data_IF_961724497955
#
_entry.id   IF_961724497955
#
_cell.length_a   1.000
_cell.length_b   1.000
_cell.length_c   1.000
_cell.angle_alpha   90.00
_cell.angle_beta   90.00
_cell.angle_gamma   90.00
#
_symmetry.space_group_name_H-M   'P 1'
#
loop_
_entity.id
_entity.type
_entity.pdbx_description
1 polymer ?
#
# COMPACT_ATOMS: atom_id res chain seq x y z
N UNK A 1 -9.93 40.68 -9.34
CA UNK A 1 -10.78 39.96 -8.52
C UNK A 1 -10.27 38.54 -7.76
N UNK A 2 -9.98 38.97 -6.81
CA UNK A 2 -8.91 38.04 -5.60
C UNK A 2 -9.76 36.36 -5.88
N UNK A 3 -9.11 34.99 -6.58
CA UNK A 3 -9.44 34.01 -6.52
C UNK A 3 -9.51 33.46 -5.12
N UNK A 4 -10.52 33.91 -4.43
CA UNK A 4 -10.95 32.79 -3.86
C UNK A 4 -10.71 31.86 -3.18
N UNK A 5 -9.70 30.74 -3.25
CA UNK A 5 -9.13 29.68 -3.16
C UNK A 5 -10.60 28.58 -2.38
N UNK A 6 -11.53 28.16 -3.05
CA UNK A 6 -12.54 27.43 -2.40
C UNK A 6 -12.11 26.38 -2.25
N UNK A 7 -11.66 25.70 -1.17
CA UNK A 7 -11.18 24.56 -0.89
C UNK A 7 -12.21 23.83 -0.06
N UNK A 8 -12.93 22.90 -1.02
CA UNK A 8 -13.99 21.50 -0.59
C UNK A 8 -13.79 20.96 0.86
N UNK A 9 -14.16 21.70 1.95
CA UNK A 9 -14.04 21.35 3.51
C UNK A 9 -14.33 19.49 3.34
N UNK A 10 -14.54 19.14 2.36
CA UNK A 10 -14.79 17.60 2.40
C UNK A 10 -13.45 16.96 1.67
N UNK A 11 -12.82 17.39 0.88
CA UNK A 11 -11.26 17.31 0.37
C UNK A 11 -10.49 17.88 1.35
N UNK A 12 -10.97 18.90 2.20
CA UNK A 12 -9.82 19.31 3.44
C UNK A 12 -9.99 18.31 4.77
N UNK A 13 -10.64 17.70 4.93
CA UNK A 13 -11.31 16.38 5.73
C UNK A 13 -10.56 15.44 5.58
N UNK A 14 -10.88 14.77 3.83
CA UNK A 14 -10.18 13.80 3.52
C UNK A 14 -8.80 13.50 3.35
N UNK A 15 -7.96 15.09 3.23
CA UNK A 15 -6.43 15.36 2.97
C UNK A 15 -5.91 15.41 4.54
N UNK A 16 -6.96 15.64 5.66
CA UNK A 16 -6.39 15.52 6.87
C UNK A 16 -7.06 14.35 7.87
N UNK A 17 -7.48 13.30 7.19
CA UNK A 17 -7.88 12.04 7.97
C UNK A 17 -7.16 11.38 8.47
N UNK A 18 -5.69 10.83 7.76
CA UNK A 18 -4.98 10.69 8.18
C UNK A 18 -4.31 11.05 9.78
N UNK A 19 -3.74 12.32 9.13
CA UNK A 19 -3.39 13.32 10.32
C UNK A 19 -4.17 13.40 11.45
N UNK A 20 -5.48 13.50 11.39
CA UNK A 20 -6.73 13.37 12.30
C UNK A 20 -6.41 12.26 13.16
N UNK A 21 -6.50 10.92 12.48
CA UNK A 21 -6.80 9.81 13.18
C UNK A 21 -5.54 9.56 13.83
N UNK A 22 -4.12 9.67 13.18
CA UNK A 22 -3.00 9.41 14.09
C UNK A 22 -2.83 10.95 15.44
N UNK A 23 -3.11 11.95 15.26
CA UNK A 23 -3.15 12.88 16.23
C UNK A 23 -4.42 12.53 17.56
N UNK A 24 -5.48 11.59 16.97
CA UNK A 24 -6.28 11.62 18.25
C UNK A 24 -5.82 9.60 18.70
N UNK A 25 -4.79 8.97 17.72
CA UNK A 25 -4.17 7.29 18.19
C UNK A 25 -3.03 8.02 19.54
N UNK A 26 -2.81 9.13 19.43
CA UNK A 26 -1.74 10.06 20.58
C UNK A 26 -2.12 10.19 21.41
N UNK A 27 -3.30 11.00 21.56
CA UNK A 27 -3.82 11.33 22.91
C UNK A 27 -4.93 10.14 23.41
N UNK A 28 -5.23 9.40 22.76
CA UNK A 28 -5.41 8.04 23.28
C UNK A 28 -4.79 7.22 24.26
N UNK A 29 -3.49 7.14 23.79
CA UNK A 29 -2.54 6.25 24.00
C UNK A 29 -1.53 7.10 25.00
N UNK A 30 -1.46 8.62 25.12
CA UNK A 30 -1.20 9.51 25.97
C UNK A 30 -2.26 9.47 27.39
N UNK A 31 -3.60 9.17 26.84
CA UNK A 31 -4.18 9.71 28.40
C UNK A 31 -4.49 8.43 29.02
N UNK A 32 -3.30 6.84 28.06
CA UNK A 32 -3.81 6.00 28.66
C UNK A 32 -4.86 5.01 28.44
N UNK A 33 -5.93 5.38 27.47
CA UNK A 33 -6.92 4.98 27.34
C UNK A 33 -6.85 3.91 26.02
N UNK A 34 -5.73 3.75 25.18
CA UNK A 34 -5.78 2.89 24.09
C UNK A 34 -4.08 2.60 24.75
N UNK A 35 -3.70 1.38 24.48
CA UNK A 35 -2.00 0.66 24.47
C UNK A 35 -1.59 0.45 23.08
N UNK A 36 -0.35 0.63 22.66
CA UNK A 36 0.26 0.40 22.05
C UNK A 36 0.24 -1.09 21.03
N UNK A 37 -0.40 -1.22 20.27
CA UNK A 37 -0.46 -2.49 19.87
C UNK A 37 1.03 -2.79 19.10
N UNK A 38 1.01 -4.43 19.05
CA UNK A 38 2.92 -4.97 18.73
C UNK A 38 2.54 -4.80 16.97
N UNK A 39 3.09 -5.05 16.33
CA UNK A 39 3.58 -4.66 14.80
C UNK A 39 4.35 -5.53 14.27
N UNK A 40 4.22 -6.48 13.54
CA UNK A 40 5.27 -7.30 12.72
C UNK A 40 5.16 -6.61 11.46
N UNK A 41 6.31 -6.34 10.87
CA UNK A 41 6.75 -5.84 9.12
C UNK A 41 7.22 -6.81 8.41
N UNK A 42 6.54 -7.41 7.57
CA UNK A 42 7.12 -9.33 7.51
C UNK A 42 7.55 -9.11 5.66
N UNK A 43 8.78 -8.94 5.43
CA UNK A 43 8.64 -9.13 3.83
C UNK A 43 9.06 -10.32 3.51
N UNK A 44 8.18 -10.46 2.30
CA UNK A 44 8.21 -11.84 1.08
C UNK A 44 8.78 -11.41 0.16
N UNK A 45 8.22 -12.16 -1.18
CA UNK A 45 8.91 -12.36 -2.31
C UNK A 45 8.23 -10.30 -2.84
N UNK A 46 9.44 -9.54 -2.46
CA UNK A 46 9.16 -7.77 -2.95
C UNK A 46 10.60 -7.11 -3.22
N UNK A 47 10.71 -6.02 -2.79
CA UNK A 47 11.67 -4.93 -3.48
C UNK A 47 11.99 -4.08 -2.32
N UNK A 48 11.05 -4.29 -1.17
CA UNK A 48 11.82 -3.48 0.07
C UNK A 48 10.86 -2.30 -0.19
N UNK A 49 10.03 -1.51 -1.57
CA UNK A 49 9.57 -0.35 -2.23
C UNK A 49 8.40 0.16 -1.00
N UNK A 50 7.45 -0.86 -0.46
CA UNK A 50 7.01 -0.31 0.70
C UNK A 50 7.39 0.42 1.97
N UNK A 51 7.95 -0.31 2.21
CA UNK A 51 9.20 -0.02 3.64
C UNK A 51 10.22 1.28 3.49
N UNK A 52 10.34 1.49 2.00
CA UNK A 52 11.62 2.94 1.54
C UNK A 52 9.78 3.73 1.71
N UNK A 53 8.74 3.40 0.86
CA UNK A 53 7.60 4.17 1.05
C UNK A 53 7.03 4.57 2.59
N UNK A 54 6.76 3.70 3.00
CA UNK A 54 6.64 4.29 4.59
C UNK A 54 7.64 5.23 5.43
N UNK A 55 8.91 5.10 4.71
CA UNK A 55 10.43 6.09 5.82
C UNK A 55 9.89 7.28 5.40
N UNK A 56 9.59 7.25 4.24
CA UNK A 56 9.01 8.62 3.56
C UNK A 56 7.92 9.44 3.83
N UNK A 57 7.03 9.13 4.91
CA UNK A 57 6.15 9.78 5.76
C UNK A 57 6.42 10.74 6.23
N UNK A 58 5.85 12.16 6.26
CA UNK A 58 5.94 12.97 7.12
C UNK A 58 4.89 13.53 7.68
N UNK A 59 4.02 13.13 8.28
CA UNK A 59 2.84 14.11 8.68
C UNK A 59 1.73 13.21 8.83
N UNK A 60 1.88 12.12 10.64
CA UNK A 60 2.64 11.83 10.80
C UNK A 60 4.08 11.03 10.16
N UNK A 61 5.54 10.80 10.63
CA UNK A 61 6.41 10.49 9.65
C UNK A 61 7.09 8.88 10.82
N UNK A 62 7.97 7.93 10.04
CA UNK A 62 8.11 6.80 10.82
C UNK A 62 8.49 7.15 11.91
N UNK A 63 9.43 8.17 12.57
CA UNK A 63 10.00 8.44 14.42
C UNK A 63 8.85 7.82 14.76
N UNK A 64 7.38 8.79 14.82
CA UNK A 64 6.08 8.41 15.15
C UNK A 64 5.38 7.50 15.54
N UNK A 65 5.49 6.42 14.30
CA UNK A 65 5.07 5.50 14.00
C UNK A 65 5.78 3.98 15.88
N UNK A 66 7.06 4.42 15.53
CA UNK A 66 7.74 3.58 16.14
C UNK A 66 8.22 3.74 17.70
N UNK A 67 7.51 5.29 18.00
CA UNK A 67 7.94 6.17 19.18
C UNK A 67 6.32 6.12 19.86
N UNK A 68 5.37 5.72 19.25
CA UNK A 68 4.26 7.39 19.28
C UNK A 68 2.90 5.84 19.51
N UNK A 69 3.09 5.26 18.27
CA UNK A 69 1.78 4.88 17.72
C UNK A 69 2.08 3.12 18.31
N UNK A 70 2.86 2.29 17.73
CA UNK A 70 2.77 0.97 17.72
C UNK A 70 4.30 0.06 18.38
N UNK A 71 4.57 -0.87 18.74
CA UNK A 71 5.61 -1.39 18.73
C UNK A 71 6.22 -2.16 17.70
N UNK A 72 7.28 -1.79 16.97
CA UNK A 72 7.50 -2.47 16.13
C UNK A 72 8.37 -3.79 16.69
N UNK A 73 8.14 -5.03 16.43
CA UNK A 73 8.42 -6.13 17.45
C UNK A 73 9.25 -7.34 16.37
N UNK A 74 8.70 -6.86 14.39
CA UNK A 74 9.48 -7.35 13.71
C UNK A 74 9.56 -6.64 12.49
N UNK A 75 10.92 -6.52 11.78
CA UNK A 75 11.04 -6.01 10.44
C UNK A 75 12.25 -6.49 9.45
N UNK A 76 12.08 -7.27 8.51
CA UNK A 76 13.71 -7.83 7.97
C UNK A 76 14.44 -6.54 8.04
N UNK A 77 13.74 -5.00 7.58
CA UNK A 77 14.97 -4.25 6.62
C UNK A 77 15.15 -3.51 8.07
N UNK A 78 14.51 -3.21 9.49
CA UNK A 78 14.95 -2.04 10.17
C UNK A 78 15.38 -2.86 12.14
N UNK A 79 15.02 -4.29 12.19
CA UNK A 79 15.20 -4.63 13.27
C UNK A 79 16.89 -4.81 13.58
N UNK A 80 17.16 -4.53 14.71
CA UNK A 80 18.69 -4.49 15.22
C UNK A 80 19.20 -6.05 15.43
N UNK A 81 18.05 -7.07 15.55
CA UNK A 81 18.78 -8.55 15.89
C UNK A 81 18.75 -9.23 14.41
N UNK A 82 19.61 -10.57 14.59
CA UNK A 82 19.83 -10.86 13.18
C UNK A 82 19.94 -12.20 13.20
N UNK A 83 19.71 -13.02 12.37
CA UNK A 83 19.65 -14.20 12.17
C UNK A 83 18.89 -15.50 13.42
N UNK A 84 18.97 -16.41 14.19
CA UNK A 84 18.47 -17.05 14.90
C UNK A 84 17.43 -15.98 15.97
N UNK A 85 18.46 -14.90 16.15
CA UNK A 85 17.68 -14.32 17.51
C UNK A 85 16.33 -13.50 16.55
N UNK A 86 16.45 -12.48 15.64
CA UNK A 86 15.83 -12.08 14.90
C UNK A 86 14.38 -13.01 14.04
N UNK A 87 14.75 -14.41 14.28
CA UNK A 87 13.91 -15.14 14.43
C UNK A 87 13.08 -15.89 14.99
N UNK A 88 13.16 -15.81 16.57
CA UNK A 88 12.95 -15.88 17.64
C UNK A 88 12.09 -14.88 17.55
N UNK A 89 12.45 -13.50 17.60
CA UNK A 89 11.58 -12.34 17.88
C UNK A 89 10.22 -12.61 16.95
N UNK A 90 10.85 -13.09 15.48
CA UNK A 90 9.32 -13.08 15.03
C UNK A 90 8.38 -14.05 15.25
N UNK A 91 8.86 -15.09 15.53
CA UNK A 91 7.91 -15.77 16.15
C UNK A 91 7.32 -15.89 17.28
N UNK A 92 7.85 -15.42 18.60
CA UNK A 92 7.70 -15.52 19.56
C UNK A 92 6.17 -14.45 20.09
N UNK A 93 5.85 -13.70 19.05
CA UNK A 93 4.50 -12.99 18.66
C UNK A 93 3.77 -13.49 18.68
N UNK A 94 3.88 -14.99 18.43
CA UNK A 94 2.85 -16.31 18.51
C UNK A 94 1.94 -16.43 20.20
N UNK A 95 0.28 -16.04 19.97
CA UNK A 95 -0.22 -16.18 21.20
C UNK A 95 -0.10 -15.27 22.02
N UNK A 96 0.61 -13.83 21.17
CA UNK A 96 0.23 -12.17 21.70
C UNK A 96 -0.90 -11.63 20.59
N UNK A 97 -1.73 -10.65 21.41
CA UNK A 97 -2.33 -9.73 20.66
C UNK A 97 -1.38 -8.72 19.88
N UNK A 98 -1.31 -8.84 18.07
CA UNK A 98 -0.22 -8.37 16.91
C UNK A 98 -0.86 -7.73 15.89
N UNK A 99 -1.10 -6.99 15.00
CA UNK A 99 -0.78 -6.85 13.73
C UNK A 99 0.20 -7.07 12.81
N UNK A 100 0.10 -7.94 11.62
CA UNK A 100 0.87 -8.17 10.66
C UNK A 100 0.28 -7.22 9.58
N UNK A 101 1.74 -6.77 9.06
CA UNK A 101 2.32 -5.73 7.95
C UNK A 101 2.46 -6.37 7.18
N UNK A 102 1.67 -7.39 5.80
CA UNK A 102 2.89 -8.27 5.05
C UNK A 102 3.23 -7.15 4.12
N UNK A 103 3.90 -7.55 3.66
CA UNK A 103 4.86 -6.76 1.82
C UNK A 103 5.83 -7.87 1.15
N UNK A 104 5.12 -7.74 -0.33
CA UNK A 104 5.42 -8.62 -1.09
C UNK A 104 4.70 -10.25 -1.26
N UNK A 105 5.15 -10.36 -2.25
CA UNK A 105 4.10 -11.67 -2.78
C UNK A 105 4.87 -13.19 -2.20
N UNK A 106 3.44 -14.10 -1.95
CA UNK A 106 3.70 -15.43 -1.56
C UNK A 106 4.44 -16.47 -2.79
N UNK A 107 5.23 -16.81 -2.49
CA UNK A 107 5.41 -17.82 -3.68
C UNK A 107 5.01 -18.99 -2.93
N UNK A 108 4.23 -19.77 -3.73
CA UNK A 108 4.16 -21.06 -3.70
C UNK A 108 4.72 -22.08 -4.34
N UNK A 109 5.31 -22.00 -5.32
CA UNK A 109 6.19 -22.69 -6.18
C UNK A 109 7.40 -23.60 -5.23
N UNK A 110 7.23 -24.91 -4.88
CA UNK A 110 8.18 -25.86 -4.65
C UNK A 110 8.31 -25.91 -2.99
N UNK A 111 7.14 -25.56 -2.16
CA UNK A 111 6.72 -25.08 -1.20
C UNK A 111 7.07 -24.05 -0.69
N UNK A 112 7.08 -23.19 -1.30
CA UNK A 112 7.80 -21.53 -1.18
C UNK A 112 8.91 -21.33 -0.97
N UNK A 113 9.97 -22.61 -1.69
CA UNK A 113 11.56 -22.06 -1.44
C UNK A 113 12.20 -21.02 -2.14
N UNK A 114 11.38 -20.58 -3.13
CA UNK A 114 11.78 -19.56 -3.70
C UNK A 114 11.90 -18.06 -2.88
N UNK A 115 11.17 -18.23 -2.06
CA UNK A 115 11.51 -16.94 -0.53
C UNK A 115 11.79 -18.03 0.72
N UNK A 116 13.19 -17.56 0.96
CA UNK A 116 13.35 -18.18 2.18
C UNK A 116 13.50 -16.81 3.19
N UNK A 117 12.98 -17.09 4.21
CA UNK A 117 13.37 -15.46 4.87
C UNK A 117 13.82 -15.49 6.27
N UNK A 118 14.59 -16.50 6.67
CA UNK A 118 16.03 -17.09 7.38
C UNK A 118 15.89 -18.00 7.76
N UNK A 119 16.61 -18.44 8.92
CA UNK A 119 16.60 -19.65 9.38
C UNK A 119 16.20 -19.84 10.81
N UNK A 120 15.78 -20.50 11.62
CA UNK A 120 15.24 -20.73 12.65
C UNK A 120 14.87 -22.36 13.07
N UNK A 121 16.36 -22.43 14.22
CA UNK A 121 16.76 -23.86 15.07
C UNK A 121 17.27 -24.31 13.52
N UNK A 122 17.94 -23.82 12.87
CA UNK A 122 18.75 -24.46 12.08
C UNK A 122 17.87 -24.76 10.04
N UNK A 123 16.61 -24.78 10.60
CA UNK A 123 15.95 -24.67 9.51
C UNK A 123 15.28 -23.99 8.90
N UNK A 124 14.89 -23.90 7.20
CA UNK A 124 14.88 -22.84 6.76
C UNK A 124 13.39 -22.61 6.91
N UNK A 125 13.37 -21.42 6.62
CA UNK A 125 11.59 -21.01 6.78
C UNK A 125 11.32 -20.05 5.50
N UNK A 126 10.37 -20.60 5.19
CA UNK A 126 9.62 -20.22 3.85
C UNK A 126 8.90 -18.95 4.35
N UNK A 127 8.86 -17.72 2.96
CA UNK A 127 7.84 -16.78 3.50
C UNK A 127 6.41 -17.24 3.45
N UNK A 128 5.89 -18.30 2.48
CA UNK A 128 4.72 -18.83 2.84
C UNK A 128 4.12 -19.42 4.51
N UNK A 129 5.17 -20.28 4.63
CA UNK A 129 5.68 -20.97 5.84
C UNK A 129 5.39 -19.85 6.93
N UNK A 130 5.64 -18.58 7.12
CA UNK A 130 5.89 -17.66 8.02
C UNK A 130 4.72 -17.24 8.05
N UNK A 131 3.91 -16.67 6.63
CA UNK A 131 2.79 -15.74 6.75
C UNK A 131 1.70 -16.70 7.32
N UNK A 132 1.78 -17.88 6.92
CA UNK A 132 0.86 -18.63 7.34
C UNK A 132 0.55 -18.79 8.82
N UNK A 133 1.48 -19.56 9.47
CA UNK A 133 1.63 -19.09 10.87
C UNK A 133 1.79 -17.87 11.80
N UNK A 134 1.99 -16.80 10.71
CA UNK A 134 1.64 -15.44 11.62
C UNK A 134 0.06 -14.99 11.65
N UNK A 135 -0.15 -14.94 9.97
CA UNK A 135 -1.05 -14.43 9.71
C UNK A 135 -2.32 -15.07 10.12
N UNK A 136 -2.50 -16.60 10.39
CA UNK A 136 -3.57 -17.43 11.64
C UNK A 136 -3.85 -16.76 12.88
N UNK A 137 -2.71 -15.95 13.45
CA UNK A 137 -3.13 -15.98 14.52
C UNK A 137 -3.14 -14.17 14.95
N UNK A 138 -2.29 -13.53 14.01
CA UNK A 138 -2.49 -11.96 14.13
C UNK A 138 -3.96 -11.50 14.40
N UNK A 139 -4.51 -9.93 15.02
CA UNK A 139 -5.20 -9.69 15.56
C UNK A 139 -6.24 -8.71 14.00
N UNK A 140 -4.96 -8.27 12.97
CA UNK A 140 -5.19 -7.75 12.00
C UNK A 140 -4.38 -8.49 10.37
N UNK A 141 -4.13 -8.46 9.53
CA UNK A 141 -3.64 -8.66 8.80
C UNK A 141 -3.48 -7.99 7.68
N UNK A 142 -2.77 -6.85 7.41
CA UNK A 142 -2.86 -6.33 6.34
C UNK A 142 -1.49 -6.42 5.45
N UNK A 143 -2.04 -6.30 3.40
CA UNK A 143 -1.14 -6.72 2.38
C UNK A 143 -1.00 -5.06 2.36
N UNK A 144 0.31 -4.66 2.18
CA UNK A 144 0.79 -3.81 1.84
C UNK A 144 1.24 -3.76 0.54
N UNK A 145 1.01 -3.15 -0.43
CA UNK A 145 1.39 -2.80 -1.91
C UNK A 145 0.63 -3.83 -2.83
N UNK A 146 0.95 -3.56 -4.10
CA UNK A 146 0.43 -4.79 -5.06
C UNK A 146 0.73 -6.27 -5.12
N UNK A 147 1.96 -6.21 -5.14
CA UNK A 147 2.83 -7.80 -4.62
C UNK A 147 1.84 -8.57 -3.34
N UNK A 148 1.60 -7.94 -1.96
CA UNK A 148 1.13 -8.30 -1.23
C UNK A 148 -0.28 -8.78 -1.29
N UNK A 149 -0.91 -7.29 -1.98
CA UNK A 149 -2.52 -7.68 -2.20
C UNK A 149 -2.96 -8.64 -3.44
N UNK A 150 -2.17 -8.72 -4.68
CA UNK A 150 -3.00 -9.71 -5.56
C UNK A 150 -1.41 -10.28 -6.29
N UNK A 151 -0.22 -10.94 -5.76
CA UNK A 151 0.35 -10.71 -6.24
C UNK A 151 1.66 -9.60 -7.54
N UNK A 152 1.11 -8.87 -7.83
CA UNK A 152 1.69 -7.52 -8.63
C UNK A 152 2.88 -8.25 -9.05
N UNK A 153 3.81 -7.31 -10.06
CA UNK A 153 4.64 -7.87 -10.62
C UNK A 153 5.35 -9.08 -10.39
N UNK A 154 5.64 -9.87 -9.16
CA UNK A 154 6.22 -10.98 -8.67
C UNK A 154 5.31 -11.91 -9.33
N UNK A 155 3.73 -11.63 -9.68
CA UNK A 155 2.71 -12.75 -10.37
C UNK A 155 2.54 -12.18 -11.56
N UNK A 156 3.31 -11.16 -12.30
CA UNK A 156 3.40 -10.71 -13.69
C UNK A 156 3.44 -12.08 -14.48
N UNK A 157 3.25 -12.73 -15.97
CA UNK A 157 3.43 -13.54 -16.72
C UNK A 157 4.52 -13.48 -16.76
N UNK A 158 5.45 -14.60 -17.34
CA UNK A 158 4.51 -16.07 -17.18
C UNK A 158 4.28 -16.74 -15.06
N UNK A 159 4.71 -16.07 -13.87
CA UNK A 159 4.79 -16.10 -12.80
C UNK A 159 5.53 -17.50 -12.61
N UNK A 160 6.51 -17.73 -12.71
CA UNK A 160 7.43 -18.52 -12.75
C UNK A 160 7.14 -19.64 -11.22
N UNK A 161 7.33 -18.60 -10.12
CA UNK A 161 7.39 -19.16 -9.10
C UNK A 161 6.11 -19.18 -8.30
N UNK A 162 4.89 -18.85 -9.58
CA UNK A 162 3.55 -19.27 -8.58
C UNK A 162 3.53 -18.08 -7.63
N UNK A 163 3.74 -17.01 -7.54
CA UNK A 163 3.68 -16.22 -6.66
C UNK A 163 1.91 -15.50 -6.64
N UNK A 164 1.13 -15.51 -5.50
CA UNK A 164 0.06 -15.08 -4.95
C UNK A 164 -0.11 -13.81 -4.09
N UNK A 165 -1.18 -13.24 -4.13
CA UNK A 165 -1.43 -12.79 -3.11
C UNK A 165 -1.95 -13.07 -1.45
N UNK A 166 -1.35 -12.40 -0.44
CA UNK A 166 -1.33 -12.85 0.59
C UNK A 166 -2.71 -13.65 1.22
N UNK A 167 -3.91 -13.02 0.77
CA UNK A 167 -5.43 -13.51 1.07
C UNK A 167 -5.36 -14.84 0.44
N UNK A 168 -5.05 -15.07 -0.66
CA UNK A 168 -5.05 -16.42 -0.82
C UNK A 168 -4.26 -17.33 -0.26
N UNK A 169 -3.60 -17.54 0.58
CA UNK A 169 -3.02 -18.73 1.06
C UNK A 169 -3.36 -18.62 3.01
N UNK A 170 -4.37 -17.80 2.99
CA UNK A 170 -4.82 -17.19 4.39
C UNK A 170 -6.48 -17.77 4.91
N UNK A 171 -7.06 -18.56 5.91
CA UNK A 171 -8.36 -18.50 5.94
C UNK A 171 -8.74 -17.26 6.60
N UNK A 172 -8.82 -16.25 6.93
CA UNK A 172 -9.28 -14.81 7.29
C UNK A 172 -9.05 -13.84 6.36
N UNK A 173 -9.65 -12.71 6.74
CA UNK A 173 -9.82 -11.74 6.18
C UNK A 173 -8.38 -10.92 6.26
N UNK A 174 -7.97 -10.45 5.11
CA UNK A 174 -6.89 -9.31 4.95
C UNK A 174 -7.45 -7.72 4.21
N UNK A 175 -7.00 -6.98 4.85
CA UNK A 175 -7.15 -5.41 4.67
C UNK A 175 -5.71 -5.76 3.60
N UNK A 176 -6.09 -4.69 2.16
CA UNK A 176 -6.02 -4.18 1.11
C UNK A 176 -5.21 -3.08 1.17
N UNK A 177 -4.07 -2.62 0.77
CA UNK A 177 -3.53 -1.53 0.52
C UNK A 177 -2.49 -1.76 -0.74
N UNK A 178 -3.16 -1.99 -2.14
CA UNK A 178 -2.62 -1.88 -3.27
C UNK A 178 -1.86 -0.40 -3.47
N UNK A 179 -0.68 -0.79 -4.36
CA UNK A 179 -0.22 0.30 -5.00
C UNK A 179 1.68 -0.19 -4.72
N UNK A 180 2.26 0.55 -6.25
CA UNK A 180 3.47 -0.06 -6.32
C UNK A 180 4.75 0.74 -6.26
N UNK A 181 4.92 1.82 -5.11
CA UNK A 181 4.33 1.19 -3.46
C UNK A 181 3.31 1.61 -3.65
N UNK A 182 2.84 1.29 -2.05
CA UNK A 182 2.13 1.92 -1.11
C UNK A 182 2.32 3.08 -0.81
N UNK A 183 1.09 4.42 -0.52
CA UNK A 183 1.39 5.37 -0.07
C UNK A 183 1.80 5.15 1.67
N UNK A 184 2.50 6.29 2.26
CA UNK A 184 2.83 5.97 3.64
C UNK A 184 1.41 6.31 4.43
N UNK A 185 0.73 7.27 3.95
CA UNK A 185 -0.53 7.68 4.60
C UNK A 185 -1.73 6.77 4.34
N UNK A 186 -1.69 5.58 3.26
CA UNK A 186 -2.39 4.89 3.19
C UNK A 186 -2.06 3.92 4.51
N UNK A 187 -1.43 3.32 4.57
CA UNK A 187 -0.63 2.53 5.79
C UNK A 187 -0.91 2.85 7.06
N UNK A 188 0.19 4.37 7.68
CA UNK A 188 -0.57 5.39 8.28
C UNK A 188 -2.15 4.96 8.69
N UNK A 189 -2.86 5.31 8.16
CA UNK A 189 -4.48 6.07 8.38
C UNK A 189 -5.06 4.82 8.46
N UNK A 190 -4.37 3.64 8.03
CA UNK A 190 -5.22 2.13 7.96
C UNK A 190 -5.05 1.89 9.55
N UNK A 191 -3.68 1.31 10.11
CA UNK A 191 -3.20 1.43 11.34
C UNK A 191 -3.73 2.72 12.07
N UNK A 192 -3.84 3.54 12.14
CA UNK A 192 -4.47 4.39 13.15
C UNK A 192 -5.80 4.06 13.23
N UNK A 193 -6.88 3.66 12.24
CA UNK A 193 -7.99 3.58 12.18
C UNK A 193 -8.39 2.11 12.85
N UNK A 194 -7.42 1.34 12.50
CA UNK A 194 -7.51 -0.30 13.26
C UNK A 194 -7.40 0.25 14.90
N UNK A 195 -6.48 0.67 15.29
CA UNK A 195 -6.08 1.30 16.65
C UNK A 195 -7.69 1.85 17.35
N UNK A 196 -7.81 2.86 16.77
CA UNK A 196 -8.90 3.33 17.10
C UNK A 196 -10.44 3.15 17.34
N UNK A 197 -10.50 1.89 16.15
CA UNK A 197 -12.31 1.58 15.56
C UNK A 197 -11.79 0.18 15.08
N UNK A 198 -10.99 -0.64 14.77
CA UNK A 198 -10.73 -1.85 14.45
C UNK A 198 -11.04 -1.67 13.44
N UNK A 199 -11.71 -2.79 12.33
CA UNK A 199 -11.79 -3.07 11.25
C UNK A 199 -12.33 -1.45 10.45
N UNK A 200 -11.53 -0.85 9.13
CA UNK A 200 -12.33 0.10 8.33
C UNK A 200 -13.24 -0.06 7.67
N UNK A 201 -14.35 0.34 7.35
CA UNK A 201 -14.92 0.35 5.65
C UNK A 201 -14.09 -0.03 4.62
N UNK A 202 -14.57 -1.39 4.38
CA UNK A 202 -13.84 -1.72 2.93
C UNK A 202 -14.43 -1.35 1.71
N UNK A 203 -14.23 -1.70 0.47
CA UNK A 203 -14.53 -1.81 -0.76
C UNK A 203 -15.10 -3.38 -1.16
N UNK A 204 -15.60 -3.89 -1.96
CA UNK A 204 -15.50 -5.17 -2.30
C UNK A 204 -14.45 -6.10 -2.66
N UNK A 205 -12.86 -5.20 -2.64
CA UNK A 205 -11.23 -5.86 -2.44
C UNK A 205 -10.96 -5.76 -1.11
N UNK A 206 -11.85 -5.73 -0.20
CA UNK A 206 -10.96 -5.52 1.06
C UNK A 206 -10.35 -4.02 1.18
N UNK A 207 -10.30 -3.14 0.44
CA UNK A 207 -9.75 -1.89 0.46
C UNK A 207 -9.83 -0.87 0.84
N UNK A 208 -9.88 0.08 1.95
CA UNK A 208 -10.36 1.11 2.76
C UNK A 208 -10.79 1.87 2.13
N UNK A 209 -12.29 2.37 2.23
CA UNK A 209 -12.75 3.35 1.76
C UNK A 209 -12.11 4.89 1.68
N UNK A 210 -11.89 5.13 2.76
CA UNK A 210 -11.15 6.47 2.69
C UNK A 210 -10.01 6.77 1.44
N UNK A 211 -9.42 5.53 1.11
CA UNK A 211 -8.11 6.06 0.21
C UNK A 211 -8.89 5.21 -1.22
N UNK A 212 -9.59 4.48 -1.66
CA UNK A 212 -9.81 3.70 -2.84
C UNK A 212 -11.18 3.35 -3.35
N UNK A 213 -11.93 5.19 -2.68
CA UNK A 213 -13.24 4.76 -2.90
C UNK A 213 -13.71 5.23 -4.47
N UNK A 214 -12.40 6.24 -4.73
CA UNK A 214 -12.86 7.08 -6.27
C UNK A 214 -11.64 6.78 -6.87
N UNK A 215 -12.25 7.13 -8.55
CA UNK A 215 -10.71 7.24 -9.21
C UNK A 215 -9.73 8.15 -9.46
N UNK A 216 -9.14 7.94 -9.89
CA UNK A 216 -8.17 9.32 -10.17
C UNK A 216 -8.42 10.20 -10.81
N UNK A 217 -9.10 9.78 -12.61
CA UNK A 217 -10.16 10.44 -13.28
C UNK A 217 -10.92 11.18 -12.90
N UNK A 218 -12.04 10.55 -11.94
CA UNK A 218 -12.71 11.39 -11.54
C UNK A 218 -12.47 12.55 -10.12
N UNK A 219 -11.18 12.88 -10.21
CA UNK A 219 -10.55 13.94 -9.66
C UNK A 219 -9.23 14.28 -10.69
N UNK A 220 -9.29 14.30 -11.49
CA UNK A 220 -7.97 14.26 -12.63
C UNK A 220 -8.07 16.06 -13.03
N UNK A 221 -6.97 16.93 -12.92
CA UNK A 221 -6.97 18.25 -12.75
C UNK A 221 -7.25 18.35 -14.59
N UNK A 222 -6.83 17.50 -15.20
CA UNK A 222 -6.97 17.41 -16.92
C UNK A 222 -8.17 16.64 -17.51
N UNK A 223 -9.18 16.30 -16.54
CA UNK A 223 -10.66 15.72 -16.79
C UNK A 223 -11.40 16.88 -17.97
N UNK A 224 -11.11 18.16 -17.59
CA UNK A 224 -11.72 19.01 -18.84
C UNK A 224 -11.14 18.38 -20.27
N UNK A 225 -10.37 18.59 -20.30
CA UNK A 225 -9.54 18.18 -21.57
C UNK A 225 -9.78 16.66 -22.17
N UNK A 226 -9.85 15.87 -21.34
CA UNK A 226 -10.90 14.46 -21.56
C UNK A 226 -12.42 14.74 -22.04
N UNK A 227 -12.70 15.73 -21.27
CA UNK A 227 -14.11 15.69 -21.84
C UNK A 227 -14.30 16.68 -23.27
N UNK A 228 -13.56 17.38 -23.35
CA UNK A 228 -13.86 18.19 -24.92
C UNK A 228 -12.98 17.40 -25.37
N UNK A 229 -12.28 16.61 -25.64
CA UNK A 229 -11.57 15.21 -26.59
C UNK A 229 -10.32 15.89 -26.70
N UNK A 230 -9.46 16.79 -25.96
CA UNK A 230 -7.93 17.13 -25.88
C UNK A 230 -7.34 16.12 -25.38
N UNK A 231 -6.29 15.75 -26.58
CA UNK A 231 -5.36 14.30 -25.90
C UNK A 231 -3.86 15.15 -26.17
N UNK A 232 -3.03 14.59 -25.56
CA UNK A 232 -1.96 14.38 -25.84
C UNK A 232 -1.19 13.66 -26.54
N UNK A 233 -0.43 14.00 -27.48
CA UNK A 233 -0.15 13.26 -28.65
C UNK A 233 1.84 12.82 -28.30
N UNK A 234 2.11 13.00 -27.32
CA UNK A 234 3.37 12.64 -26.40
C UNK A 234 3.87 13.07 -24.80
N UNK A 235 4.30 12.55 -24.42
CA UNK A 235 4.29 12.63 -22.98
C UNK A 235 5.60 13.77 -22.57
N UNK A 236 5.23 14.18 -21.43
CA UNK A 236 5.19 15.75 -21.53
C UNK A 236 4.39 16.96 -21.83
N UNK A 237 3.53 16.45 -22.24
CA UNK A 237 2.18 17.49 -22.93
C UNK A 237 1.47 17.60 -21.42
N UNK A 238 0.96 18.99 -21.47
CA UNK A 238 0.33 18.85 -20.25
C UNK A 238 -1.49 18.62 -20.83
N UNK A 239 -2.27 18.12 -21.36
CA UNK A 239 -3.37 18.02 -22.21
C UNK A 239 -3.30 16.44 -21.70
N UNK A 240 -4.54 15.90 -21.79
CA UNK A 240 -4.97 14.50 -21.71
C UNK A 240 -4.63 13.68 -21.87
N UNK A 241 -3.40 12.31 -21.09
CA UNK A 241 -2.82 11.58 -21.55
C UNK A 241 -3.45 10.15 -22.03
N UNK A 242 -4.77 10.21 -21.99
CA UNK A 242 -5.57 9.01 -22.06
C UNK A 242 -5.49 8.10 -23.69
N UNK A 243 -5.23 8.74 -24.12
CA UNK A 243 -4.77 7.55 -25.75
C UNK A 243 -3.10 7.53 -25.96
N UNK A 244 -2.44 8.08 -24.58
CA UNK A 244 -0.90 7.54 -24.17
C UNK A 244 -0.62 6.25 -23.53
N UNK A 245 -2.15 6.05 -22.99
CA UNK A 245 -2.23 4.81 -22.11
C UNK A 245 -2.57 5.17 -20.65
N UNK A 246 -2.72 6.55 -20.20
CA UNK A 246 -3.31 6.72 -18.87
C UNK A 246 -4.55 5.88 -18.03
N UNK A 247 -3.76 4.68 -16.94
CA UNK A 247 -4.53 4.14 -16.70
C UNK A 247 -5.66 4.65 -15.23
N UNK A 248 -5.92 6.11 -15.34
CA UNK A 248 -6.20 6.74 -14.09
C UNK A 248 -7.53 6.43 -14.64
N UNK A 249 -8.85 6.48 -15.13
CA UNK A 249 -9.81 5.89 -15.28
C UNK A 249 -10.84 4.01 -14.66
N UNK A 250 -9.69 3.37 -14.62
CA UNK A 250 -9.70 2.19 -13.52
C UNK A 250 -8.91 2.55 -12.04
N UNK A 251 -8.44 3.59 -12.26
CA UNK A 251 -7.02 3.19 -10.61
C UNK A 251 -7.93 4.01 -9.71
N UNK A 252 -8.62 3.22 -8.72
CA UNK A 252 -9.08 3.94 -7.50
C UNK A 252 -8.06 4.35 -5.95
N UNK A 253 -7.17 5.50 -6.25
CA UNK A 253 -6.69 6.20 -5.08
C UNK A 253 -6.89 7.55 -4.80
N UNK A 254 -6.26 8.39 -4.21
CA UNK A 254 -6.32 9.47 -3.70
C UNK A 254 -5.11 10.50 -4.41
N UNK A 255 -4.16 9.87 -5.10
CA UNK A 255 -2.99 10.48 -5.85
C UNK A 255 -3.17 12.23 -6.26
N UNK A 256 -4.03 12.31 -6.70
CA UNK A 256 -4.28 13.80 -7.22
C UNK A 256 -4.68 14.72 -6.25
N UNK A 257 -5.17 14.12 -5.13
CA UNK A 257 -5.28 15.00 -3.89
C UNK A 257 -4.24 14.83 -2.83
N UNK A 258 -3.77 13.87 -2.65
CA UNK A 258 -2.97 13.52 -2.10
C UNK A 258 -1.46 13.57 -2.28
N UNK A 259 -1.50 13.44 -3.43
CA UNK A 259 -0.02 13.78 -4.17
C UNK A 259 1.02 12.43 -3.35
N UNK A 260 2.34 12.69 -3.70
CA UNK A 260 3.73 11.97 -3.04
C UNK A 260 4.59 12.77 -2.31
N UNK A 261 5.57 12.23 -1.79
CA UNK A 261 6.51 13.04 -1.09
C UNK A 261 6.55 14.36 -0.41
N UNK A 262 5.89 14.41 0.47
CA UNK A 262 5.51 15.58 1.01
C UNK A 262 4.03 16.47 0.05
N UNK A 263 3.44 15.85 -0.27
CA UNK A 263 2.45 16.52 -1.02
C UNK A 263 3.19 17.88 -2.47
N UNK A 264 4.42 16.96 -3.15
CA UNK A 264 5.18 17.76 -4.03
C UNK A 264 5.06 17.77 -5.12
N UNK A 265 4.97 15.96 -5.68
CA UNK A 265 4.24 15.75 -6.97
C UNK A 265 2.97 15.20 -6.88
N UNK A 266 2.88 14.17 -7.84
CA UNK A 266 2.34 12.94 -8.40
C UNK A 266 2.40 12.66 -9.99
N UNK A 267 2.44 11.25 -10.53
CA UNK A 267 2.50 11.10 -11.62
C UNK A 267 1.64 12.13 -13.34
N UNK A 268 0.77 12.31 -13.01
CA UNK A 268 0.00 13.02 -14.41
C UNK A 268 0.25 14.71 -13.57
N UNK A 269 0.75 15.08 -12.53
CA UNK A 269 0.97 16.41 -12.67
C UNK A 269 2.15 16.25 -13.11
N UNK A 270 3.72 15.62 -13.15
CA UNK A 270 4.38 15.75 -13.63
C UNK A 270 4.57 14.76 -15.06
N UNK A 271 3.31 15.24 -16.17
CA UNK A 271 3.22 15.03 -17.23
C UNK A 271 3.63 13.15 -17.88
N UNK A 272 3.22 12.46 -16.76
CA UNK A 272 3.36 11.02 -17.11
C UNK A 272 1.94 10.49 -17.08
N UNK A 273 2.21 9.34 -18.14
CA UNK A 273 0.18 8.64 -17.50
C UNK A 273 0.58 8.08 -16.02
N UNK A 274 -0.33 8.18 -15.39
CA UNK A 274 -1.08 6.65 -14.32
C UNK A 274 -0.87 5.48 -15.07
N UNK A 275 0.20 4.40 -14.62
CA UNK A 275 0.14 2.93 -14.82
C UNK A 275 -0.67 1.96 -14.47
N UNK A 276 -1.64 2.63 -13.38
CA UNK A 276 -2.46 2.17 -12.71
C UNK A 276 -2.17 0.89 -11.12
N UNK A 277 -1.05 1.48 -10.75
CA UNK A 277 -0.19 0.61 -10.22
C UNK A 277 -0.55 -0.23 -8.59
N UNK A 278 -1.71 0.56 -8.38
CA UNK A 278 -3.07 0.04 -7.13
C UNK A 278 -4.08 -1.03 -7.88
N UNK A 279 -4.56 -1.18 -9.10
CA UNK A 279 -5.39 -1.91 -9.64
C UNK A 279 -5.09 -3.13 -9.37
N UNK A 280 -6.19 -4.11 -9.07
CA UNK A 280 -5.69 -5.60 -9.53
C UNK A 280 -5.64 -5.71 -10.55
N UNK A 281 -4.96 -6.66 -11.20
CA UNK A 281 -4.08 -7.07 -12.33
C UNK A 281 -3.03 -6.62 -12.75
N UNK A 282 -2.56 -5.33 -12.15
CA UNK A 282 -1.38 -4.92 -12.18
C UNK A 282 -0.06 -5.54 -12.56
N UNK A 283 0.81 -6.03 -13.17
CA UNK A 283 1.02 -4.98 -14.34
C UNK A 283 0.37 -4.98 -15.47
N UNK A 284 0.31 -6.82 -15.64
CA UNK A 284 -0.12 -7.44 -16.72
C UNK A 284 -1.47 -6.76 -17.94
N UNK A 285 -2.54 -6.31 -16.57
CA UNK A 285 -3.62 -5.88 -17.45
C UNK A 285 -4.11 -4.40 -17.34
N UNK A 286 -2.82 -3.39 -16.99
CA UNK A 286 -2.70 -2.34 -17.11
C UNK A 286 -1.45 -2.17 -18.77
N UNK A 287 -0.67 -2.93 -19.20
CA UNK A 287 0.05 -2.82 -20.27
C UNK A 287 -1.13 -2.61 -21.86
N UNK A 288 -0.42 -2.07 -22.61
CA UNK A 288 0.85 -1.27 -22.48
C UNK A 288 0.59 -0.01 -21.51
N UNK A 289 1.81 0.05 -21.06
CA UNK A 289 2.00 1.41 -20.10
C UNK A 289 2.00 2.66 -20.75
N UNK A 290 2.53 2.67 -21.88
CA UNK A 290 2.50 4.07 -23.16
C UNK A 290 2.38 3.55 -24.29
N UNK A 291 1.47 4.31 -25.33
CA UNK A 291 0.85 4.03 -26.42
C UNK A 291 1.50 5.21 -27.37
N UNK A 292 2.68 4.57 -27.98
CA UNK A 292 3.41 5.46 -29.20
C UNK A 292 2.83 5.77 -30.18
N UNK A 293 1.36 5.20 -30.80
CA UNK A 293 0.43 5.14 -31.32
C UNK A 293 -0.85 5.43 -31.06
N UNK A 294 -0.92 6.79 -30.25
CA UNK A 294 -2.49 7.41 -30.57
C UNK A 294 -3.31 7.65 -31.07
N UNK A 295 -2.86 7.29 -32.71
CA UNK A 295 -3.65 8.17 -33.57
C UNK A 295 -4.59 6.73 -33.79
N UNK A 296 -4.00 5.47 -34.30
CA UNK A 296 -4.82 4.45 -33.92
C UNK A 296 -5.61 4.07 -32.93
N UNK A 297 -6.89 4.47 -33.51
CA UNK A 297 -7.95 4.03 -32.02
C UNK A 297 -7.87 2.46 -31.88
N UNK A 298 -7.94 2.38 -30.22
CA UNK A 298 -8.10 1.20 -29.51
C UNK A 298 -9.66 0.61 -30.26
#
# INVERSE_FOLDING_TARGET
MSSKNFKCPYQDNKLKSTANLVARVNNDIKAEKLVKPNLVWLELNGCAGNIISLLNGQNPDFQYLITDMANITYSNSLLAAEGNQAMNELFDVIGSNFILAVEGAVSLKEDGRYNIIGRHNHEAVTGLEAVQRLGEQAAYVIAVGACASHGGISAARPNPTSCVGVHEVLQRKVIQLPGCPCHPDWFMGTLAYIILYGEPPLDSRNRPLMFYSTTIHDRCPRRSYFDNGIFATKLGEKTCMFKLGCRGPVTRIDCPIRQWNGHVNWPIEDDSPCIGCAQFGFPDAMEPFVNFNPTKGV
#
